data_IF_129402581026
#
_entry.id   IF_129402581026
#
_cell.length_a   1.000
_cell.length_b   1.000
_cell.length_c   1.000
_cell.angle_alpha   90.00
_cell.angle_beta   90.00
_cell.angle_gamma   90.00
#
_symmetry.space_group_name_H-M   'P 1'
#
loop_
_entity.id
_entity.type
_entity.pdbx_description
1 polymer ?
#
# COMPACT_ATOMS: atom_id res chain seq x y z
N UNK A 1 -14.44 -24.57 -6.06
CA UNK A 1 -14.26 -23.55 -5.14
C UNK A 1 -14.77 -23.35 -3.40
N UNK A 2 -14.30 -23.83 -2.82
CA UNK A 2 -14.84 -23.85 -1.37
C UNK A 2 -14.87 -22.27 -0.84
N UNK A 3 -16.00 -22.25 -0.14
CA UNK A 3 -16.37 -20.98 1.19
C UNK A 3 -15.06 -20.36 1.28
N UNK A 4 -14.27 -21.05 2.08
CA UNK A 4 -13.60 -20.66 2.66
C UNK A 4 -12.17 -19.80 1.54
N UNK A 5 -11.51 -20.67 0.18
CA UNK A 5 -10.64 -20.13 -0.60
C UNK A 5 -11.39 -18.45 -0.95
N UNK A 6 -12.86 -18.19 -1.17
CA UNK A 6 -13.74 -17.60 -1.36
C UNK A 6 -13.38 -16.03 -0.68
N UNK A 7 -13.20 -16.79 0.90
CA UNK A 7 -13.13 -15.62 1.75
C UNK A 7 -11.49 -15.02 1.81
N UNK A 8 -10.49 -16.07 1.54
CA UNK A 8 -9.26 -15.54 1.68
C UNK A 8 -8.96 -14.41 0.03
N UNK A 9 -9.23 -14.88 -0.83
CA UNK A 9 -9.24 -14.05 -1.69
C UNK A 9 -10.23 -12.68 -1.41
N UNK A 10 -11.19 -12.90 -1.30
CA UNK A 10 -11.73 -11.33 -0.95
C UNK A 10 -10.67 -10.52 0.26
N UNK A 11 -10.32 -11.16 1.16
CA UNK A 11 -9.35 -10.65 2.04
C UNK A 11 -8.25 -10.27 1.67
N UNK A 12 -7.68 -11.10 0.33
CA UNK A 12 -6.47 -10.43 -0.19
C UNK A 12 -6.67 -9.53 -1.41
N UNK A 13 -8.16 -9.10 -1.79
CA UNK A 13 -8.25 -8.28 -2.91
C UNK A 13 -8.45 -6.54 -2.36
N UNK A 14 -8.81 -6.88 -0.77
CA UNK A 14 -9.18 -5.89 0.17
C UNK A 14 -7.89 -5.47 0.42
N UNK A 15 -6.69 -6.03 0.97
CA UNK A 15 -5.81 -5.49 1.28
C UNK A 15 -4.54 -5.09 0.21
N UNK A 16 -5.12 -5.91 -1.26
CA UNK A 16 -4.82 -5.43 -1.93
C UNK A 16 -5.14 -3.54 -2.55
N UNK A 17 -6.24 -3.54 -2.46
CA UNK A 17 -7.05 -2.49 -2.79
C UNK A 17 -6.34 -0.97 -1.63
N UNK A 18 -6.43 -1.61 -0.23
CA UNK A 18 -5.71 -0.49 0.90
C UNK A 18 -4.39 -0.10 0.76
N UNK A 19 -3.65 -1.21 0.21
CA UNK A 19 -2.46 -0.56 -0.42
C UNK A 19 -2.11 0.26 -1.48
N UNK A 20 -2.51 0.25 -2.79
CA UNK A 20 -2.95 1.47 -3.68
C UNK A 20 -3.21 2.41 -3.23
N UNK A 21 -4.20 2.41 -2.29
CA UNK A 21 -4.84 3.84 -1.46
C UNK A 21 -4.06 4.36 -0.51
N UNK A 22 -3.02 3.86 0.27
CA UNK A 22 -1.94 4.06 0.82
C UNK A 22 -1.01 4.73 -0.09
N UNK A 23 -0.37 4.04 -1.35
CA UNK A 23 0.77 4.55 -1.99
C UNK A 23 0.35 5.70 -2.87
N UNK A 24 -1.12 5.78 -3.51
CA UNK A 24 -1.84 7.10 -4.02
C UNK A 24 -1.88 8.01 -2.90
N UNK A 25 -2.55 8.25 -1.56
CA UNK A 25 -2.04 8.98 -0.88
C UNK A 25 -0.66 9.54 -0.31
N UNK A 26 0.25 8.82 -0.24
CA UNK A 26 1.85 9.10 -0.14
C UNK A 26 2.28 9.98 -1.44
N UNK A 27 1.34 9.45 -2.30
CA UNK A 27 2.24 10.45 -3.69
C UNK A 27 1.57 11.57 -3.74
N UNK A 28 0.38 12.01 -3.00
CA UNK A 28 0.06 13.18 -3.47
C UNK A 28 0.04 13.86 -1.69
N UNK A 29 0.72 13.04 -0.44
CA UNK A 29 1.12 14.14 0.45
C UNK A 29 2.89 14.36 0.22
N UNK A 30 3.52 13.44 -0.24
CA UNK A 30 4.49 14.29 -0.71
C UNK A 30 5.70 15.31 -1.54
N UNK A 31 4.51 15.56 -2.51
CA UNK A 31 3.87 16.91 -3.33
C UNK A 31 3.79 18.04 -2.18
N UNK A 32 3.48 17.68 -1.05
CA UNK A 32 2.58 18.74 -0.16
C UNK A 32 3.36 18.83 1.54
N UNK A 33 4.05 17.89 1.35
CA UNK A 33 4.82 17.92 2.90
C UNK A 33 6.32 18.47 2.35
N UNK A 34 6.64 19.78 3.48
CA UNK A 34 7.99 19.95 4.00
C UNK A 34 9.07 19.83 3.57
N UNK A 35 10.28 20.33 3.25
CA UNK A 35 11.37 18.90 2.87
C UNK A 35 11.82 18.43 4.46
N UNK A 36 11.69 18.82 5.26
CA UNK A 36 12.04 17.53 7.10
C UNK A 36 11.15 16.28 6.79
N UNK A 37 9.74 16.05 6.12
CA UNK A 37 9.63 14.77 6.20
C UNK A 37 9.75 14.42 5.06
N UNK A 38 9.91 14.67 4.07
CA UNK A 38 10.38 14.01 2.68
C UNK A 38 10.77 12.34 2.71
N UNK A 39 11.73 12.69 3.94
CA UNK A 39 12.05 11.21 3.95
C UNK A 39 11.72 10.10 4.81
N UNK A 40 10.56 10.31 5.26
CA UNK A 40 9.96 9.80 6.42
C UNK A 40 8.62 8.98 5.09
N UNK A 41 8.00 10.17 4.24
CA UNK A 41 7.03 9.57 3.56
C UNK A 41 7.90 8.74 2.37
N UNK A 42 9.13 9.04 1.59
CA UNK A 42 9.99 8.10 1.07
C UNK A 42 10.23 6.71 1.67
N UNK A 43 10.57 6.47 2.85
CA UNK A 43 10.61 5.01 3.40
C UNK A 43 9.16 4.64 3.54
N UNK A 44 8.17 5.24 4.02
CA UNK A 44 6.91 4.20 3.84
C UNK A 44 6.30 4.33 2.54
N UNK A 45 6.60 5.19 1.52
CA UNK A 45 6.37 4.91 0.13
C UNK A 45 7.12 3.35 -0.47
N UNK A 46 8.60 3.32 0.17
CA UNK A 46 9.59 1.93 -0.21
C UNK A 46 9.01 0.91 0.52
N UNK A 47 8.86 1.26 1.84
CA UNK A 47 8.15 -0.22 2.86
C UNK A 47 7.09 -0.69 2.31
N UNK A 48 5.46 -0.11 1.61
CA UNK A 48 4.47 -0.02 0.99
C UNK A 48 4.89 -1.13 -0.83
N UNK A 49 6.03 -0.34 -1.39
CA UNK A 49 6.45 -1.37 -2.52
C UNK A 49 6.31 -2.40 -2.04
N UNK A 50 7.68 -2.55 -1.33
CA UNK A 50 8.52 -4.20 -1.05
C UNK A 50 7.05 -4.73 -0.73
N UNK A 51 6.03 -4.37 0.26
CA UNK A 51 5.09 -5.22 0.18
C UNK A 51 4.28 -5.92 -0.89
N UNK A 52 3.84 -4.80 -1.24
CA UNK A 52 2.99 -5.13 -2.21
C UNK A 52 4.21 -6.04 -3.85
N UNK A 53 5.17 -6.33 -4.10
CA UNK A 53 5.80 -6.95 -4.86
C UNK A 53 6.17 -8.49 -4.02
N UNK A 54 6.03 -8.22 -2.72
CA UNK A 54 5.83 -9.54 -1.94
C UNK A 54 4.25 -10.60 -1.93
N UNK A 55 3.47 -9.64 -2.57
CA UNK A 55 2.42 -9.98 -2.71
C UNK A 55 1.49 -10.29 -4.27
N UNK A 56 2.69 -10.43 -5.10
CA UNK A 56 2.12 -10.84 -6.54
C UNK A 56 3.36 -12.24 -6.94
#
# INVERSE_FOLDING_TARGET
MDAADAGELTAAQAALAAEHAAVYGYGVVGGRIGRERRAEARTAYDAHRARRDALT
#
